data_IF_882207468097
#
_entry.id   IF_882207468097
#
_cell.length_a   1.000
_cell.length_b   1.000
_cell.length_c   1.000
_cell.angle_alpha   90.00
_cell.angle_beta   90.00
_cell.angle_gamma   90.00
#
_symmetry.space_group_name_H-M   'P 1'
#
loop_
_entity.id
_entity.type
_entity.pdbx_description
1 polymer ?
#
# COMPACT_ATOMS: atom_id res chain seq x y z
N UNK A 1 -18.29 -14.24 19.31
CA UNK A 1 -16.50 -14.29 19.56
C UNK A 1 -16.09 -13.81 17.80
N UNK A 2 -15.84 -12.96 17.52
CA UNK A 2 -15.24 -11.93 16.33
C UNK A 2 -14.07 -11.99 15.80
N UNK A 3 -13.83 -13.64 15.48
CA UNK A 3 -12.32 -13.64 15.06
C UNK A 3 -12.14 -12.59 14.14
N UNK A 4 -10.90 -11.48 14.58
CA UNK A 4 -10.56 -10.96 13.26
C UNK A 4 -9.04 -11.91 12.25
N UNK A 5 -9.91 -12.15 11.12
CA UNK A 5 -9.48 -12.20 10.11
C UNK A 5 -8.92 -11.30 9.12
N UNK A 6 -7.77 -11.03 10.15
CA UNK A 6 -6.08 -10.09 9.51
C UNK A 6 -6.08 -11.31 8.04
N UNK A 7 -6.79 -11.17 7.10
CA UNK A 7 -6.74 -11.98 5.69
C UNK A 7 -5.14 -10.81 5.09
N UNK A 8 -4.05 -11.64 5.11
CA UNK A 8 -3.18 -11.42 4.33
C UNK A 8 -2.24 -10.27 4.27
N UNK A 9 -0.99 -10.17 4.67
CA UNK A 9 -0.21 -8.75 4.37
C UNK A 9 0.00 -8.45 3.15
N UNK A 10 -1.25 -7.77 2.67
CA UNK A 10 -1.28 -7.37 0.95
C UNK A 10 -1.39 -5.71 1.26
N UNK A 11 -0.59 -4.71 0.52
CA UNK A 11 -1.27 -3.23 0.91
C UNK A 11 -2.13 -2.96 0.72
N UNK A 12 -2.61 -1.78 1.51
CA UNK A 12 -4.21 -0.93 1.37
C UNK A 12 -3.95 -0.60 0.52
N UNK A 13 -4.82 0.07 -0.56
CA UNK A 13 -5.19 0.79 -1.84
C UNK A 13 -5.22 2.14 -0.94
N UNK A 14 -5.22 3.23 -1.78
CA UNK A 14 -4.66 4.68 -1.37
C UNK A 14 -6.07 5.30 -0.96
N UNK A 15 -7.29 4.40 -1.36
CA UNK A 15 -8.37 5.02 -0.62
C UNK A 15 -9.09 4.29 0.57
N UNK A 16 -8.38 3.17 0.89
CA UNK A 16 -8.76 2.46 1.85
C UNK A 16 -7.50 3.02 2.93
N UNK A 17 -6.61 3.36 2.67
CA UNK A 17 -5.96 4.02 3.56
C UNK A 17 -6.28 5.37 3.87
N UNK A 18 -6.85 6.41 3.37
CA UNK A 18 -7.48 7.31 3.41
C UNK A 18 -9.12 7.33 4.10
N UNK A 19 -9.79 6.18 4.03
CA UNK A 19 -10.56 5.90 4.38
C UNK A 19 -10.53 5.61 6.59
N UNK A 20 -9.19 4.61 6.39
CA UNK A 20 -9.06 4.29 7.68
C UNK A 20 -8.26 5.30 8.48
N UNK A 21 -7.47 6.09 7.65
CA UNK A 21 -7.42 7.49 8.78
C UNK A 21 -7.89 8.59 8.89
N UNK A 22 -9.02 8.94 8.18
CA UNK A 22 -10.31 9.59 8.35
C UNK A 22 -10.97 9.11 9.43
N UNK A 23 -11.23 8.01 9.49
CA UNK A 23 -12.14 7.03 10.46
C UNK A 23 -11.20 7.02 12.19
N UNK A 24 -9.82 6.96 12.10
CA UNK A 24 -9.34 6.26 12.79
C UNK A 24 -8.43 8.08 13.97
N UNK A 25 -8.48 8.97 12.54
CA UNK A 25 -7.53 10.37 13.18
C UNK A 25 -8.50 11.51 13.43
N UNK A 26 -9.82 11.31 12.38
CA UNK A 26 -10.40 12.25 12.07
C UNK A 26 -10.96 13.04 13.72
N UNK A 27 -10.99 12.78 14.55
CA UNK A 27 -11.01 13.09 15.93
C UNK A 27 -9.66 13.96 16.25
N UNK A 28 -8.71 13.35 16.17
CA UNK A 28 -7.55 13.87 16.41
C UNK A 28 -7.19 15.33 15.31
N UNK A 29 -7.52 15.10 13.75
CA UNK A 29 -7.32 15.97 13.30
C UNK A 29 -8.06 17.31 13.37
N UNK A 30 -9.15 16.91 13.87
CA UNK A 30 -10.24 18.20 14.31
C UNK A 30 -9.48 19.01 15.57
N UNK A 31 -9.46 18.38 16.05
CA UNK A 31 -8.70 19.12 17.50
C UNK A 31 -7.60 19.48 17.50
N UNK A 32 -6.27 18.97 16.53
CA UNK A 32 -4.97 19.17 16.73
C UNK A 32 -4.45 19.97 15.51
N UNK A 33 -5.28 19.55 14.34
CA UNK A 33 -4.96 20.06 13.11
C UNK A 33 -5.97 21.31 12.54
N UNK A 34 -6.51 22.18 13.23
CA UNK A 34 -7.60 22.92 12.64
C UNK A 34 -6.62 23.28 11.62
N UNK A 35 -7.50 23.86 10.22
CA UNK A 35 -6.56 24.96 9.30
C UNK A 35 -5.98 24.72 8.67
N UNK A 36 -4.84 22.94 9.00
CA UNK A 36 -4.12 22.92 7.91
C UNK A 36 -4.82 22.51 6.71
N UNK A 37 -4.18 22.48 5.90
CA UNK A 37 -4.89 22.45 4.35
C UNK A 37 -4.25 21.09 4.33
N UNK A 38 -5.41 19.96 3.53
CA UNK A 38 -5.35 18.76 2.83
C UNK A 38 -4.40 18.67 2.01
N UNK A 39 -3.51 17.55 1.72
CA UNK A 39 -2.78 17.35 0.66
C UNK A 39 -1.36 17.70 0.99
N UNK A 40 -0.15 17.39 0.18
CA UNK A 40 1.35 17.28 0.23
C UNK A 40 1.71 16.84 1.65
N UNK A 41 0.59 16.16 2.62
CA UNK A 41 1.49 15.33 4.01
C UNK A 41 1.12 16.06 5.27
N UNK A 42 0.70 17.69 4.48
CA UNK A 42 0.82 18.27 5.66
C UNK A 42 0.06 17.97 7.34
N UNK A 43 -1.50 17.27 6.64
CA UNK A 43 -2.14 17.06 8.21
C UNK A 43 -0.86 15.42 8.92
N UNK A 44 -0.42 14.68 8.31
CA UNK A 44 0.69 13.82 9.02
C UNK A 44 1.87 14.39 9.42
N UNK A 45 2.03 15.69 8.94
CA UNK A 45 2.99 16.44 9.68
C UNK A 45 2.55 16.92 11.02
N UNK A 46 1.39 17.17 10.97
CA UNK A 46 1.01 18.27 12.30
C UNK A 46 0.32 17.44 13.47
N UNK A 47 -0.03 15.93 12.74
CA UNK A 47 -0.01 14.51 13.59
C UNK A 47 1.05 14.58 14.34
N UNK A 48 2.07 13.88 13.65
CA UNK A 48 3.69 14.33 13.80
C UNK A 48 3.60 15.14 14.70
N UNK A 49 3.96 16.28 14.24
CA UNK A 49 4.23 17.57 16.00
C UNK A 49 3.69 17.16 16.41
N UNK A 50 2.11 17.15 17.21
CA UNK A 50 1.73 16.63 18.10
C UNK A 50 1.30 14.83 18.67
N UNK A 51 2.37 14.35 18.52
CA UNK A 51 2.28 13.15 18.71
C UNK A 51 2.19 12.80 20.06
N UNK A 52 2.63 13.26 21.55
CA UNK A 52 1.92 13.09 22.32
C UNK A 52 0.40 13.67 22.53
N UNK A 53 0.24 14.07 22.32
CA UNK A 53 -1.49 14.47 22.42
C UNK A 53 -2.82 13.45 21.13
N UNK A 54 -1.86 12.72 20.10
CA UNK A 54 -2.37 11.98 19.05
C UNK A 54 -3.03 10.77 20.11
N UNK A 55 -4.42 10.48 19.43
CA UNK A 55 -4.63 8.92 20.09
C UNK A 55 -4.21 7.99 19.90
N UNK A 56 -4.28 7.19 21.04
CA UNK A 56 -3.22 5.79 20.32
C UNK A 56 -3.68 4.61 19.17
N UNK A 57 -4.80 5.12 18.99
CA UNK A 57 -5.59 4.48 17.42
C UNK A 57 -5.52 4.98 16.54
N UNK A 58 -5.12 6.85 16.47
CA UNK A 58 -4.55 7.39 15.27
C UNK A 58 -3.11 7.05 15.26
N UNK A 59 -2.28 7.04 16.02
CA UNK A 59 -0.96 6.78 16.19
C UNK A 59 -0.75 4.93 15.48
N UNK A 60 -1.34 3.97 15.62
CA UNK A 60 -1.40 2.64 15.22
C UNK A 60 -2.04 2.68 14.09
N UNK A 61 -2.70 3.51 13.15
CA UNK A 61 -3.54 3.36 12.04
C UNK A 61 -2.33 4.31 11.15
N UNK A 62 -2.18 5.69 11.52
CA UNK A 62 -1.04 6.00 11.11
C UNK A 62 0.37 5.45 10.45
N UNK A 63 1.00 4.78 11.55
CA UNK A 63 1.80 3.64 11.42
C UNK A 63 1.77 2.45 10.64
N UNK A 64 0.82 1.88 10.38
CA UNK A 64 0.42 0.82 9.44
C UNK A 64 0.25 1.38 8.07
N UNK A 65 -0.71 2.25 8.03
CA UNK A 65 -1.14 3.08 6.79
C UNK A 65 0.07 3.41 6.09
N UNK A 66 1.88 4.06 6.69
CA UNK A 66 3.04 4.38 6.29
C UNK A 66 3.51 2.98 6.00
N UNK A 67 3.77 2.25 6.58
CA UNK A 67 4.52 0.79 6.50
C UNK A 67 4.03 0.28 4.97
N UNK A 68 2.01 0.33 4.69
CA UNK A 68 1.44 -0.11 4.07
C UNK A 68 2.07 0.63 2.54
N UNK A 69 1.84 1.37 1.96
CA UNK A 69 2.22 2.44 1.27
C UNK A 69 3.65 2.41 1.10
N UNK A 70 4.67 2.59 2.18
CA UNK A 70 6.01 2.11 1.20
C UNK A 70 6.14 0.82 0.52
N UNK A 71 5.81 -0.32 1.59
CA UNK A 71 5.59 -2.05 0.39
C UNK A 71 5.30 -1.82 -0.92
N UNK A 72 4.36 -0.77 -0.96
CA UNK A 72 3.13 -0.85 -2.24
C UNK A 72 4.55 -0.22 -3.12
N UNK A 73 5.12 1.02 -3.06
CA UNK A 73 5.54 1.95 -3.96
C UNK A 73 7.33 0.78 -3.77
N UNK A 74 7.55 0.54 -3.02
CA UNK A 74 8.71 -0.79 -2.95
C UNK A 74 8.53 -1.63 -3.91
N UNK A 75 7.36 -2.31 -3.69
CA UNK A 75 7.04 -3.77 -4.77
C UNK A 75 7.00 -3.14 -6.20
N UNK A 76 6.56 -1.85 -6.46
CA UNK A 76 6.18 -1.05 -7.68
C UNK A 76 7.36 -0.88 -8.31
N UNK A 77 8.37 -0.65 -7.58
CA UNK A 77 9.72 -0.07 -8.04
C UNK A 77 10.31 -1.48 -8.18
N UNK A 78 10.15 -2.49 -7.54
CA UNK A 78 11.24 -3.69 -7.57
C UNK A 78 10.47 -4.01 -8.24
N UNK A 79 9.24 -4.85 -9.36
CA UNK A 79 8.94 -5.52 -10.04
C UNK A 79 9.36 -5.59 -11.47
N UNK A 80 9.89 -4.77 -11.99
CA UNK A 80 10.81 -5.22 -13.52
C UNK A 80 11.50 -6.30 -12.63
N UNK A 81 12.63 -5.79 -11.52
CA UNK A 81 13.80 -6.48 -11.39
C UNK A 81 13.34 -8.42 -10.91
N UNK A 82 12.16 -8.05 -9.46
CA UNK A 82 11.98 -9.08 -9.32
C UNK A 82 11.39 -10.42 -10.04
N UNK A 83 10.28 -9.63 -11.27
CA UNK A 83 9.94 -10.16 -12.58
C UNK A 83 10.45 -10.60 -13.55
N UNK A 84 11.67 -10.35 -13.53
CA UNK A 84 12.87 -10.54 -14.71
C UNK A 84 13.10 -11.90 -15.57
N UNK A 85 12.95 -12.80 -14.69
CA UNK A 85 12.86 -14.55 -15.17
C UNK A 85 11.72 -14.50 -15.13
N UNK A 86 10.55 -14.74 -14.96
CA UNK A 86 9.20 -14.97 -15.02
C UNK A 86 8.65 -14.67 -16.36
N UNK A 87 8.88 -13.00 -16.66
CA UNK A 87 8.75 -12.23 -18.00
C UNK A 87 9.61 -12.69 -19.25
N UNK A 88 10.75 -13.54 -18.78
CA UNK A 88 11.50 -14.10 -19.81
C UNK A 88 11.06 -15.30 -20.37
N UNK A 89 10.67 -16.13 -19.39
CA UNK A 89 10.35 -17.64 -19.57
C UNK A 89 8.81 -18.06 -19.66
N UNK A 90 7.85 -16.74 -19.83
CA UNK A 90 6.38 -16.96 -19.75
C UNK A 90 5.71 -15.94 -20.64
N UNK A 91 6.49 -14.91 -20.90
CA UNK A 91 5.96 -13.20 -21.30
C UNK A 91 6.94 -12.69 -22.47
N UNK A 92 7.42 -13.75 -23.39
CA UNK A 92 8.25 -13.64 -23.86
C UNK A 92 7.53 -12.69 -25.67
N UNK A 93 8.30 -12.33 -25.90
CA UNK A 93 7.53 -11.26 -26.94
C UNK A 93 6.18 -10.10 -27.06
N UNK A 94 5.86 -10.17 -25.46
CA UNK A 94 4.61 -9.24 -25.03
C UNK A 94 5.93 -7.87 -24.95
N UNK A 95 5.27 -6.71 -25.46
CA UNK A 95 5.96 -5.43 -25.60
C UNK A 95 4.81 -4.56 -24.89
N UNK A 96 5.82 -3.47 -24.07
CA UNK A 96 4.76 -2.46 -23.03
C UNK A 96 4.66 -3.19 -22.02
N UNK A 97 4.91 -2.62 -20.21
CA UNK A 97 5.22 -2.69 -19.12
C UNK A 97 3.59 -2.94 -18.46
N UNK A 98 2.69 -2.57 -19.28
CA UNK A 98 1.09 -2.97 -18.85
C UNK A 98 0.65 -4.54 -19.65
N UNK A 99 1.17 -4.71 -20.86
CA UNK A 99 1.01 -5.58 -21.89
C UNK A 99 1.74 -7.19 -20.62
N UNK A 100 2.79 -6.62 -20.35
CA UNK A 100 3.71 -7.91 -19.51
C UNK A 100 3.18 -7.97 -17.85
N UNK A 101 2.90 -7.02 -17.52
CA UNK A 101 2.55 -7.36 -16.40
C UNK A 101 0.30 -8.11 -16.33
N UNK A 102 -0.42 -7.52 -17.73
CA UNK A 102 -1.38 -8.37 -17.73
C UNK A 102 -0.79 -9.88 -18.41
N UNK A 103 0.19 -9.91 -19.16
CA UNK A 103 0.38 -11.30 -19.17
C UNK A 103 1.00 -12.17 -17.54
N UNK A 104 1.98 -11.97 -17.01
CA UNK A 104 1.92 -12.50 -15.42
C UNK A 104 0.81 -12.62 -14.75
N UNK A 105 0.02 -11.99 -14.57
CA UNK A 105 -1.70 -11.81 -13.77
C UNK A 105 -2.21 -13.23 -14.41
N UNK A 106 -2.23 -13.38 -15.91
CA UNK A 106 -2.80 -14.14 -16.49
C UNK A 106 -2.42 -15.43 -16.24
N UNK A 107 -1.41 -15.43 -16.51
CA UNK A 107 0.47 -16.88 -16.08
C UNK A 107 -0.04 -17.16 -14.96
N UNK A 108 -0.19 -16.46 -13.68
CA UNK A 108 0.21 -16.60 -12.12
C UNK A 108 0.49 -17.95 -11.40
N UNK A 109 0.05 -19.37 -12.25
CA UNK A 109 0.21 -20.73 -12.13
C UNK A 109 1.57 -21.00 -12.57
N UNK A 110 2.26 -20.05 -13.29
CA UNK A 110 3.49 -20.56 -13.87
C UNK A 110 4.88 -19.62 -13.55
N UNK A 111 3.66 -18.18 -12.60
CA UNK A 111 5.34 -17.44 -12.52
C UNK A 111 5.56 -17.79 -10.79
N UNK A 112 6.56 -17.04 -10.36
CA UNK A 112 7.34 -17.78 -9.38
C UNK A 112 6.62 -16.68 -7.90
N UNK A 113 6.74 -17.49 -6.93
CA UNK A 113 6.24 -16.30 -5.62
C UNK A 113 6.38 -15.18 -5.27
N UNK A 114 7.84 -14.90 -5.47
CA UNK A 114 8.16 -13.79 -5.45
C UNK A 114 7.75 -12.90 -6.36
N UNK A 115 7.40 -12.86 -7.75
CA UNK A 115 7.10 -12.15 -8.36
C UNK A 115 5.66 -12.15 -8.02
N UNK A 116 5.08 -13.04 -8.14
CA UNK A 116 3.46 -12.96 -7.29
C UNK A 116 3.17 -12.27 -6.68
N UNK A 117 3.99 -12.43 -5.28
CA UNK A 117 4.09 -11.73 -4.14
C UNK A 117 3.95 -9.70 -4.69
N UNK A 118 5.29 -9.40 -5.47
CA UNK A 118 5.51 -8.39 -5.52
C UNK A 118 4.71 -7.81 -6.56
N UNK A 119 3.39 -8.45 -6.91
CA UNK A 119 2.41 -7.84 -8.03
C UNK A 119 0.96 -7.48 -6.95
N UNK A 120 1.10 -8.63 -6.28
CA UNK A 120 -0.07 -8.05 -4.83
C UNK A 120 0.23 -7.02 -3.88
N UNK A 121 1.53 -6.67 -3.89
CA UNK A 121 2.08 -6.11 -2.93
C UNK A 121 1.87 -4.65 -3.71
N UNK A 122 2.34 -4.26 -4.74
CA UNK A 122 1.90 -3.09 -5.84
C UNK A 122 0.53 -2.74 -6.11
N UNK A 123 -0.30 -4.03 -5.60
CA UNK A 123 -1.71 -3.68 -5.62
C UNK A 123 -2.20 -3.61 -7.18
N UNK A 124 -1.84 -4.61 -7.67
CA UNK A 124 -2.41 -5.11 -9.07
C UNK A 124 -2.89 -5.89 -9.14
N UNK A 125 -3.44 -6.40 -8.34
CA UNK A 125 -4.55 -7.52 -8.32
C UNK A 125 -4.85 -7.65 -7.15
#
# INVERSE_FOLDING_TARGET
>A
MISAGMAKAETVSYADAVSILAKDCGADIKKLCKGVNLGNGRIADCLKENTTKVSPTCTASLSSVATSIRRREDAQAAYEKVCAHDMAQHCRGVKGDGYILACLIKTQRLVGDKCNQAITDAGWR
#
